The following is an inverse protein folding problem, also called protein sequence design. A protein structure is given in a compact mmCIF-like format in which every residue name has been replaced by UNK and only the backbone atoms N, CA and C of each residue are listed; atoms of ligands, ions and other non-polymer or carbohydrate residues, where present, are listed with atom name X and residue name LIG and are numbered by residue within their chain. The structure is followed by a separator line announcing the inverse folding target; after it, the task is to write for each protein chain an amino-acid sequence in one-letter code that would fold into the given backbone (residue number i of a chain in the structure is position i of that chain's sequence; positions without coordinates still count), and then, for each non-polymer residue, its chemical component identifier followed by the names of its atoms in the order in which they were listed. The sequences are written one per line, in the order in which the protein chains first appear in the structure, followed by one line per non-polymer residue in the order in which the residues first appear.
data_IF_298230813664
#
_entry.id   IF_298230813664
#
_cell.length_a   1.000
_cell.length_b   1.000
_cell.length_c   1.000
_cell.angle_alpha   90.00
_cell.angle_beta   90.00
_cell.angle_gamma   90.00
#
_symmetry.space_group_name_H-M   'P 1'
#
loop_
_entity.id
_entity.type
_entity.pdbx_description
1 polymer ?
#
# COMPACT_ATOMS: atom_id res chain seq x y z
N UNK A 1 2.70 -1.54 10.03
CA UNK A 1 2.88 -0.21 9.52
C UNK A 1 3.82 0.43 10.21
N UNK A 2 3.96 1.00 11.01
CA UNK A 2 4.64 2.02 11.97
C UNK A 2 5.94 1.80 12.16
N UNK A 3 6.73 0.56 11.23
CA UNK A 3 7.96 -0.20 12.00
C UNK A 3 9.04 1.16 11.38
N UNK A 4 8.84 1.63 9.59
CA UNK A 4 9.85 2.14 9.36
C UNK A 4 9.92 3.37 10.41
N UNK A 5 8.83 4.01 10.32
CA UNK A 5 9.01 5.29 11.00
C UNK A 5 9.72 5.14 12.27
N UNK A 6 9.15 4.21 12.76
CA UNK A 6 9.76 4.14 14.56
C UNK A 6 11.39 4.16 13.93
N UNK A 7 11.59 3.44 13.33
CA UNK A 7 13.31 3.29 13.10
C UNK A 7 14.02 4.78 12.33
N UNK A 8 13.30 5.50 11.80
CA UNK A 8 13.85 6.41 11.11
C UNK A 8 13.61 7.14 12.24
N UNK A 9 12.90 7.72 13.33
CA UNK A 9 13.24 8.79 14.62
C UNK A 9 13.67 7.88 15.31
N UNK A 10 13.80 6.87 15.28
CA UNK A 10 15.30 6.18 16.40
C UNK A 10 16.21 6.78 15.56
N UNK A 11 16.82 6.28 14.05
CA UNK A 11 18.42 7.30 13.98
C UNK A 11 18.13 8.61 14.20
N UNK A 12 17.27 9.58 13.55
CA UNK A 12 17.35 10.51 13.54
C UNK A 12 17.76 11.43 15.37
N UNK A 13 17.48 10.18 16.16
CA UNK A 13 17.40 10.83 17.34
C UNK A 13 19.03 9.98 18.10
N UNK A 14 19.79 9.11 17.51
CA UNK A 14 20.73 8.37 18.23
C UNK A 14 22.13 9.42 18.61
N UNK A 15 22.11 8.91 19.92
CA UNK A 15 23.64 9.66 19.61
C UNK A 15 24.62 8.61 20.48
N UNK A 16 25.45 8.86 19.37
CA UNK A 16 26.57 8.12 20.27
C UNK A 16 27.79 8.11 20.71
N UNK A 17 28.48 7.29 22.00
CA UNK A 17 29.37 7.96 23.12
C UNK A 17 30.73 7.25 22.32
N UNK A 18 31.63 8.53 22.20
CA UNK A 18 33.15 8.48 21.68
C UNK A 18 34.02 7.33 22.40
N UNK A 19 34.70 6.75 21.67
CA UNK A 19 35.62 5.63 22.18
C UNK A 19 37.20 5.90 21.58
N UNK A 20 38.29 5.58 22.13
CA UNK A 20 39.49 5.47 21.52
C UNK A 20 39.58 4.69 20.72
N UNK A 21 38.82 3.49 20.76
CA UNK A 21 39.39 2.79 19.26
C UNK A 21 37.53 2.35 18.62
N UNK A 22 36.46 3.39 18.63
CA UNK A 22 35.78 3.70 17.61
C UNK A 22 35.59 4.36 16.67
N UNK A 23 34.27 3.80 15.70
CA UNK A 23 34.44 4.55 14.46
C UNK A 23 34.44 5.99 14.54
N UNK A 24 35.20 6.55 13.15
CA UNK A 24 35.06 7.88 12.85
C UNK A 24 33.44 8.18 13.01
N UNK A 25 32.97 9.20 13.60
CA UNK A 25 32.28 9.78 13.64
C UNK A 25 31.05 10.64 11.98
N UNK A 26 32.22 10.96 11.38
CA UNK A 26 31.97 11.73 10.18
C UNK A 26 31.10 10.52 9.45
N UNK A 27 32.01 9.32 8.97
CA UNK A 27 32.25 8.33 8.61
C UNK A 27 30.62 7.29 8.85
N UNK A 28 30.68 7.49 10.29
CA UNK A 28 29.04 6.77 10.72
C UNK A 28 27.75 7.58 10.17
N UNK A 29 27.77 8.82 10.57
CA UNK A 29 27.13 9.99 9.77
C UNK A 29 26.56 9.83 8.70
N UNK A 30 27.77 10.09 7.80
CA UNK A 30 27.14 9.44 6.45
C UNK A 30 26.37 8.61 6.11
N UNK A 31 27.00 6.70 6.72
CA UNK A 31 26.04 5.99 6.51
C UNK A 31 24.82 6.09 7.46
N UNK A 32 24.55 6.75 8.30
CA UNK A 32 23.10 7.09 8.66
C UNK A 32 22.58 7.63 7.99
N UNK A 33 22.55 8.87 7.25
CA UNK A 33 22.51 9.34 6.69
C UNK A 33 22.10 9.13 5.16
N UNK A 34 22.31 7.75 4.60
CA UNK A 34 22.18 7.52 3.69
C UNK A 34 21.07 6.03 3.79
N UNK A 35 21.20 5.49 5.00
CA UNK A 35 20.52 4.63 5.73
C UNK A 35 18.85 5.29 5.79
N UNK A 36 18.84 6.53 6.19
CA UNK A 36 17.74 7.50 6.53
C UNK A 36 16.81 7.52 4.83
N UNK A 37 17.94 7.67 4.07
CA UNK A 37 17.09 7.99 2.46
C UNK A 37 16.47 6.84 2.01
N UNK A 38 17.25 6.04 2.41
CA UNK A 38 16.70 4.43 1.84
C UNK A 38 15.49 4.22 2.58
N UNK A 39 15.29 4.32 3.56
CA UNK A 39 14.43 4.47 4.68
C UNK A 39 13.05 5.34 4.40
N UNK A 40 13.35 6.14 4.14
CA UNK A 40 12.20 7.32 3.58
C UNK A 40 12.03 6.68 1.95
N UNK A 41 12.59 6.24 1.33
CA UNK A 41 12.00 5.88 -0.42
C UNK A 41 11.44 4.99 -0.13
N UNK A 42 11.82 4.19 0.49
CA UNK A 42 10.91 2.37 1.06
C UNK A 42 9.71 2.61 1.42
N UNK A 43 9.67 3.70 2.47
CA UNK A 43 8.36 4.13 3.32
C UNK A 43 7.34 4.90 2.40
N UNK A 44 8.07 5.67 1.59
CA UNK A 44 7.17 6.60 -0.02
C UNK A 44 6.35 5.57 -0.86
N UNK A 45 7.19 4.62 -1.31
CA UNK A 45 7.13 3.73 -1.81
C UNK A 45 5.78 2.98 -1.61
N UNK A 46 6.13 2.17 -0.03
CA UNK A 46 4.85 1.51 0.38
C UNK A 46 3.78 2.16 0.52
N UNK A 47 3.82 3.68 1.27
CA UNK A 47 2.55 4.53 1.20
C UNK A 47 1.92 4.26 0.15
N UNK A 48 2.97 4.83 -1.35
CA UNK A 48 2.26 4.57 -2.95
C UNK A 48 1.21 3.50 -3.11
N UNK A 49 2.15 2.20 -2.92
CA UNK A 49 1.44 0.78 -3.09
C UNK A 49 0.02 0.31 -2.37
N UNK A 50 0.14 0.87 -0.73
CA UNK A 50 -0.83 0.86 -0.08
C UNK A 50 -2.46 1.69 -1.03
N UNK A 51 -1.90 2.45 -1.44
CA UNK A 51 -2.82 3.62 -1.74
C UNK A 51 -3.82 2.82 -3.18
N UNK A 52 -2.72 2.36 -3.85
CA UNK A 52 -3.16 2.11 -5.57
C UNK A 52 -3.88 -0.01 -4.90
N UNK A 53 -3.27 -0.41 -3.90
CA UNK A 53 -4.32 -1.38 -3.25
C UNK A 53 -5.71 -1.32 -3.11
N UNK A 54 -5.68 0.10 -2.33
CA UNK A 54 -6.84 0.48 -2.03
C UNK A 54 -8.08 1.20 -3.22
N UNK A 55 -7.25 1.64 -4.05
CA UNK A 55 -7.78 1.91 -5.36
C UNK A 55 -8.46 0.68 -6.05
N UNK A 56 -7.43 -0.53 -6.05
CA UNK A 56 -8.10 -1.41 -7.16
C UNK A 56 -8.51 -2.58 -6.03
N UNK A 57 -8.55 -2.23 -4.82
CA UNK A 57 -10.20 -2.91 -4.20
C UNK A 57 -11.20 -2.06 -4.61
N UNK A 58 -11.09 -1.24 -4.31
CA UNK A 58 -12.80 -0.36 -4.95
C UNK A 58 -13.07 -0.46 -5.78
N UNK A 59 -12.02 -0.48 -7.18
CA UNK A 59 -12.71 -1.23 -8.48
C UNK A 59 -13.31 -2.61 -8.48
N UNK A 60 -12.97 -3.31 -7.73
CA UNK A 60 -12.90 -4.37 -7.98
C UNK A 60 -14.80 -4.63 -6.86
N UNK A 61 -14.52 -4.38 -6.37
CA UNK A 61 -15.81 -4.35 -5.37
C UNK A 61 -17.19 -3.71 -6.04
N UNK A 62 -16.94 -2.27 -6.95
CA UNK A 62 -18.14 -1.64 -7.91
C UNK A 62 -18.19 -3.00 -9.30
N UNK A 63 -17.25 -3.53 -9.60
CA UNK A 63 -17.30 -4.55 -11.05
C UNK A 63 -18.00 -5.69 -10.21
N UNK A 64 -17.85 -6.42 -8.98
CA UNK A 64 -18.68 -6.84 -8.35
C UNK A 64 -20.20 -6.46 -8.59
N UNK A 65 -20.61 -5.39 -8.28
CA UNK A 65 -21.88 -4.82 -8.15
C UNK A 65 -22.39 -5.36 -9.48
N UNK A 66 -21.49 -4.10 -10.41
CA UNK A 66 -22.09 -4.41 -11.98
C UNK A 66 -22.28 -5.67 -12.23
N UNK A 67 -21.53 -6.60 -12.26
CA UNK A 67 -21.78 -8.26 -12.39
C UNK A 67 -23.08 -8.72 -11.78
N UNK A 68 -22.77 -8.22 -10.41
CA UNK A 68 -24.50 -8.75 -9.84
C UNK A 68 -25.43 -7.99 -10.60
N UNK A 69 -25.85 -6.83 -10.81
CA UNK A 69 -26.71 -6.42 -11.60
C UNK A 69 -26.75 -6.81 -13.03
N UNK A 70 -26.32 -7.26 -13.70
CA UNK A 70 -26.14 -7.84 -14.79
C UNK A 70 -27.04 -8.97 -15.24
N UNK A 71 -26.20 -10.03 -14.15
CA UNK A 71 -26.94 -11.60 -13.88
C UNK A 71 -28.23 -11.07 -13.65
N UNK A 72 -28.56 -10.35 -12.73
CA UNK A 72 -30.20 -9.90 -12.08
C UNK A 72 -30.86 -9.48 -13.52
N UNK A 73 -30.51 -8.38 -14.40
CA UNK A 73 -31.19 -8.27 -15.70
C UNK A 73 -31.09 -9.47 -16.62
N UNK A 74 -30.04 -10.31 -17.00
CA UNK A 74 -30.48 -11.74 -17.49
C UNK A 74 -31.22 -12.50 -17.14
N UNK A 75 -31.39 -12.89 -15.84
CA UNK A 75 -31.98 -13.49 -15.56
C UNK A 75 -33.75 -13.02 -15.75
N UNK A 76 -33.97 -11.47 -15.38
CA UNK A 76 -35.30 -10.95 -15.75
C UNK A 76 -35.64 -10.78 -17.38
N UNK A 77 -34.95 -10.82 -18.25
CA UNK A 77 -34.99 -10.80 -19.76
C UNK A 77 -35.40 -12.49 -19.90
N UNK A 78 -34.44 -12.94 -19.36
CA UNK A 78 -35.25 -14.88 -19.77
C UNK A 78 -36.19 -15.28 -19.49
N UNK A 79 -36.52 -14.55 -18.43
CA UNK A 79 -38.12 -14.81 -17.72
C UNK A 79 -39.17 -14.33 -18.20
N UNK A 80 -39.04 -12.77 -18.96
CA UNK A 80 -39.70 -12.08 -19.71
C UNK A 80 -39.88 -13.09 -21.13
N UNK A 81 -38.84 -13.28 -21.98
CA UNK A 81 -38.80 -14.10 -22.94
C UNK A 81 -39.20 -15.72 -22.89
N UNK A 82 -39.33 -16.26 -21.83
CA UNK A 82 -40.38 -17.24 -21.89
C UNK A 82 -41.90 -17.35 -21.74
N UNK A 83 -42.09 -15.89 -20.95
CA UNK A 83 -43.65 -15.84 -21.14
C UNK A 83 -44.05 -15.09 -22.51
N UNK A 84 -43.05 -14.45 -23.42
CA UNK A 84 -43.95 -14.25 -24.45
C UNK A 84 -43.68 -15.47 -25.83
N UNK A 85 -42.64 -16.57 -25.43
CA UNK A 85 -42.59 -17.86 -26.24
C UNK A 85 -43.73 -18.71 -25.92
N UNK A 86 -44.30 -18.74 -25.03
CA UNK A 86 -45.99 -19.52 -24.61
C UNK A 86 -47.06 -18.85 -25.29
N UNK A 87 -47.26 -17.67 -26.09
CA UNK A 87 -48.47 -17.42 -26.51
C UNK A 87 -48.49 -17.39 -27.92
#
# INVERSE_FOLDING_TARGET
MNHIETIIKKIKKSTFHLSLKGYKREEVDLLLQEILVHLENAKNSNDALSHKIQEYSKRLEMAILEKEQMEFELTRLKSEKGKYEQR
#
